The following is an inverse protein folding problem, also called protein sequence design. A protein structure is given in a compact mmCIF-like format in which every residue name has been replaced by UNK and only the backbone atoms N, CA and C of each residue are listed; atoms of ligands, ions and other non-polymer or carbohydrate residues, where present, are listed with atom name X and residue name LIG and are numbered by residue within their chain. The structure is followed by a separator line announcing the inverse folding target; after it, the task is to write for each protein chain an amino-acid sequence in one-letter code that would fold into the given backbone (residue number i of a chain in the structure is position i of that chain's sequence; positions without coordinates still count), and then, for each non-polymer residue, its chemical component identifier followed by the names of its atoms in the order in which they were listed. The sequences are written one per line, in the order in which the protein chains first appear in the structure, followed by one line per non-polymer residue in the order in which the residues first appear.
data_IF_015663536949
#
_entry.id   IF_015663536949
#
_cell.length_a   1.000
_cell.length_b   1.000
_cell.length_c   1.000
_cell.angle_alpha   90.00
_cell.angle_beta   90.00
_cell.angle_gamma   90.00
#
_symmetry.space_group_name_H-M   'P 1'
#
loop_
_entity.id
_entity.type
_entity.pdbx_description
1 polymer ?
#
# COMPACT_ATOMS: atom_id res chain seq x y z
N UNK A 1 14.67 -22.81 25.74
CA UNK A 1 15.11 -22.48 24.39
C UNK A 1 16.17 -21.45 24.66
N UNK A 2 17.30 -21.47 24.35
CA UNK A 2 18.54 -20.77 23.91
C UNK A 2 18.10 -19.88 23.38
N UNK A 3 18.53 -18.27 23.59
CA UNK A 3 19.00 -17.50 22.75
C UNK A 3 19.09 -17.39 21.13
N UNK A 4 20.00 -18.35 20.62
CA UNK A 4 19.87 -19.00 19.31
C UNK A 4 18.57 -19.42 18.90
N UNK A 5 18.14 -20.38 19.48
CA UNK A 5 16.61 -20.91 18.87
C UNK A 5 15.53 -20.20 18.60
N UNK A 6 14.92 -19.35 20.04
CA UNK A 6 14.56 -18.38 19.64
C UNK A 6 14.55 -17.25 18.34
N UNK A 7 15.49 -16.67 17.77
CA UNK A 7 16.14 -16.20 16.79
C UNK A 7 16.41 -17.13 15.44
N UNK A 8 16.54 -18.00 15.68
CA UNK A 8 15.84 -19.08 14.27
C UNK A 8 14.45 -18.79 13.76
N UNK A 9 13.67 -18.97 15.14
CA UNK A 9 12.10 -19.13 14.80
C UNK A 9 11.73 -17.65 14.30
N UNK A 10 12.66 -16.40 15.07
CA UNK A 10 11.97 -14.73 14.04
C UNK A 10 12.60 -15.32 13.00
N UNK A 11 13.60 -15.53 12.10
CA UNK A 11 13.64 -16.02 11.02
C UNK A 11 13.04 -16.62 10.59
N UNK A 12 12.70 -17.28 10.62
CA UNK A 12 11.81 -17.96 10.10
C UNK A 12 10.53 -17.80 10.04
N UNK A 13 10.02 -17.35 11.12
CA UNK A 13 8.57 -16.21 11.31
C UNK A 13 8.98 -15.18 9.48
N UNK A 14 9.39 -14.73 9.68
CA UNK A 14 9.79 -13.65 8.71
C UNK A 14 10.06 -14.00 7.37
N UNK A 15 10.70 -15.52 7.23
CA UNK A 15 11.06 -15.87 6.16
C UNK A 15 9.37 -16.01 5.44
N UNK A 16 8.62 -17.14 6.18
CA UNK A 16 7.45 -17.33 5.95
C UNK A 16 6.30 -16.25 5.66
N UNK A 17 6.33 -15.13 6.56
CA UNK A 17 5.83 -13.98 6.06
C UNK A 17 6.61 -13.48 4.72
N UNK A 18 7.78 -13.16 4.13
CA UNK A 18 7.84 -12.78 2.61
C UNK A 18 7.30 -13.90 1.85
N UNK A 19 7.57 -14.92 2.25
CA UNK A 19 7.26 -15.76 1.26
C UNK A 19 5.69 -16.02 0.53
N UNK A 20 4.81 -15.59 1.75
CA UNK A 20 3.57 -15.93 1.66
C UNK A 20 3.08 -14.35 1.67
N UNK A 21 3.90 -13.47 0.90
CA UNK A 21 3.34 -11.86 0.28
C UNK A 21 3.64 -11.78 -1.20
N UNK A 22 2.73 -10.98 -1.44
CA UNK A 22 2.78 -10.34 -3.10
C UNK A 22 4.35 -9.82 -3.27
N UNK A 23 4.87 -10.42 -4.36
CA UNK A 23 3.92 -10.65 -5.75
C UNK A 23 4.25 -12.27 -6.06
N UNK A 24 4.70 -13.07 -5.22
CA UNK A 24 4.94 -14.20 -5.38
C UNK A 24 3.61 -15.14 -5.52
N UNK A 25 3.50 -15.60 -6.59
CA UNK A 25 1.78 -16.18 -6.78
C UNK A 25 1.65 -17.44 -5.95
N UNK A 26 0.34 -17.80 -5.35
CA UNK A 26 0.12 -19.55 -4.96
C UNK A 26 0.53 -19.58 -3.07
N UNK A 27 1.65 -18.38 -3.55
CA UNK A 27 2.11 -18.47 -1.75
C UNK A 27 1.18 -17.72 -0.86
N UNK A 28 0.42 -17.22 -1.12
CA UNK A 28 -0.35 -16.10 -0.11
C UNK A 28 -1.11 -16.86 1.00
N UNK A 29 -1.49 -18.17 1.40
CA UNK A 29 -1.77 -19.07 2.34
C UNK A 29 -0.80 -19.64 3.43
N UNK A 30 0.23 -19.36 3.16
CA UNK A 30 1.61 -19.26 3.96
C UNK A 30 1.12 -18.56 5.03
N UNK A 31 0.81 -17.44 4.53
CA UNK A 31 0.51 -16.20 5.84
C UNK A 31 -0.57 -16.60 6.79
N UNK A 32 -0.95 -17.42 6.55
CA UNK A 32 -2.29 -18.26 7.75
C UNK A 32 -1.55 -18.99 9.02
N UNK A 33 -0.24 -19.39 8.74
CA UNK A 33 1.01 -19.75 9.50
C UNK A 33 1.73 -19.63 9.76
N UNK A 34 2.17 -18.39 9.35
CA UNK A 34 3.25 -17.74 8.99
C UNK A 34 3.97 -17.17 10.16
N UNK A 35 3.03 -16.74 11.26
CA UNK A 35 3.53 -16.21 12.39
C UNK A 35 3.33 -17.37 14.06
N UNK A 36 3.26 -18.58 13.21
CA UNK A 36 3.45 -19.54 14.19
C UNK A 36 4.87 -20.30 14.76
N UNK A 37 6.27 -19.71 14.15
CA UNK A 37 7.40 -19.85 14.55
C UNK A 37 7.51 -18.70 15.98
N UNK A 38 7.00 -17.39 15.43
CA UNK A 38 7.11 -16.05 15.94
C UNK A 38 6.71 -16.42 17.45
N UNK A 39 5.29 -16.83 17.75
CA UNK A 39 4.70 -17.35 18.41
C UNK A 39 4.75 -18.38 19.35
N UNK A 40 5.61 -19.38 19.27
CA UNK A 40 6.50 -20.88 19.60
C UNK A 40 7.29 -20.02 20.58
N UNK A 41 8.68 -18.88 19.33
CA UNK A 41 9.90 -18.14 20.26
C UNK A 41 9.39 -17.44 21.51
N UNK A 42 8.25 -16.31 21.15
CA UNK A 42 7.10 -15.85 22.56
C UNK A 42 7.35 -16.84 23.26
N UNK A 43 6.36 -18.01 23.17
CA UNK A 43 6.13 -19.14 24.58
C UNK A 43 6.98 -19.02 25.30
N UNK A 44 8.55 -19.43 24.26
CA UNK A 44 9.93 -20.21 24.89
C UNK A 44 10.15 -19.10 25.81
N UNK A 45 10.44 -17.96 25.29
CA UNK A 45 10.83 -16.68 26.24
C UNK A 45 9.98 -16.09 27.24
N UNK A 46 8.52 -16.45 27.36
CA UNK A 46 7.65 -16.23 28.44
C UNK A 46 7.94 -17.43 29.34
N UNK A 47 7.90 -18.59 29.27
CA UNK A 47 8.30 -19.58 30.50
C UNK A 47 9.59 -19.93 30.83
N UNK A 48 11.30 -19.69 29.91
CA UNK A 48 12.07 -19.14 30.44
C UNK A 48 12.46 -18.19 31.62
N UNK A 49 13.70 -18.82 31.72
CA UNK A 49 14.49 -18.06 33.58
C UNK A 49 14.98 -17.02 33.24
N UNK A 50 15.01 -16.23 31.77
CA UNK A 50 15.10 -14.79 31.54
C UNK A 50 14.67 -13.94 32.49
N UNK A 51 15.07 -12.91 32.68
CA UNK A 51 15.05 -11.82 33.64
C UNK A 51 14.36 -10.70 32.59
N UNK A 52 15.07 -10.39 31.84
CA UNK A 52 15.10 -9.40 30.89
C UNK A 52 13.87 -9.81 29.48
N UNK A 53 12.48 -10.34 29.66
CA UNK A 53 11.66 -11.34 28.74
C UNK A 53 10.87 -10.16 28.28
N UNK A 54 10.32 -8.83 28.14
CA UNK A 54 10.21 -8.17 27.37
C UNK A 54 10.97 -7.54 27.02
N UNK A 55 12.35 -7.20 27.19
CA UNK A 55 13.19 -6.77 25.51
C UNK A 55 13.53 -7.74 24.92
N UNK A 56 13.57 -9.51 25.27
CA UNK A 56 13.38 -10.12 24.21
C UNK A 56 12.60 -10.55 23.38
N UNK A 57 11.13 -10.10 23.93
CA UNK A 57 9.98 -10.67 22.91
C UNK A 57 10.64 -9.05 22.09
N UNK A 58 10.64 -7.67 22.48
CA UNK A 58 10.58 -7.04 21.63
C UNK A 58 11.59 -7.22 20.98
N UNK A 59 12.91 -7.78 20.68
CA UNK A 59 14.12 -7.60 20.16
C UNK A 59 13.33 -9.41 19.00
N UNK A 60 13.12 -10.04 19.82
CA UNK A 60 12.82 -11.30 18.48
C UNK A 60 11.67 -10.47 17.66
N UNK A 61 10.46 -10.23 17.89
CA UNK A 61 8.90 -9.44 17.36
C UNK A 61 9.71 -8.38 16.21
N UNK A 62 10.32 -7.86 16.51
CA UNK A 62 11.13 -6.56 15.89
C UNK A 62 12.13 -6.81 14.80
N UNK A 63 12.83 -8.25 14.85
CA UNK A 63 13.72 -8.85 14.37
C UNK A 63 12.69 -9.57 12.85
N UNK A 64 11.50 -10.01 13.12
CA UNK A 64 10.74 -10.96 12.72
C UNK A 64 10.14 -9.68 11.65
N UNK A 65 9.64 -8.72 12.15
CA UNK A 65 8.82 -7.64 11.10
C UNK A 65 9.68 -6.87 10.53
N UNK A 66 10.88 -6.58 11.06
CA UNK A 66 12.16 -5.76 10.37
C UNK A 66 12.34 -6.23 8.65
N UNK A 67 13.02 -7.78 9.19
CA UNK A 67 12.95 -8.26 8.09
C UNK A 67 12.02 -9.02 6.61
N UNK A 68 11.11 -8.88 7.46
CA UNK A 68 10.27 -9.09 6.85
C UNK A 68 9.50 -7.59 5.98
N UNK A 69 9.48 -7.11 6.75
CA UNK A 69 9.18 -5.57 6.07
C UNK A 69 10.43 -5.25 4.72
N UNK A 70 12.01 -4.99 5.20
CA UNK A 70 12.93 -4.90 4.54
C UNK A 70 12.52 -5.65 3.47
N UNK A 71 12.75 -7.23 3.60
CA UNK A 71 12.31 -8.22 2.27
C UNK A 71 11.46 -7.91 1.41
N UNK A 72 10.16 -7.18 1.76
CA UNK A 72 8.83 -7.08 0.85
C UNK A 72 8.79 -5.70 0.36
N UNK A 73 9.44 -4.84 0.95
CA UNK A 73 9.60 -3.52 0.46
C UNK A 73 11.07 -2.92 0.29
N UNK A 74 12.22 -3.47 -0.04
CA UNK A 74 13.44 -3.33 -0.54
C UNK A 74 12.84 -2.65 -1.86
N UNK A 75 12.25 -2.31 -2.75
CA UNK A 75 12.48 -1.57 -3.51
C UNK A 75 12.54 -0.15 -3.99
N UNK A 76 11.41 0.71 -2.41
CA UNK A 76 11.54 1.96 -1.76
C UNK A 76 12.90 2.07 -2.07
N UNK A 77 14.39 1.31 -1.73
CA UNK A 77 15.45 1.69 -1.87
C UNK A 77 16.08 2.17 -3.72
N UNK A 78 15.61 1.24 -4.38
CA UNK A 78 15.79 1.59 -6.11
C UNK A 78 15.06 2.75 -6.51
N UNK A 79 13.58 2.99 -5.64
CA UNK A 79 13.14 4.46 -6.13
C UNK A 79 13.68 5.40 -5.88
N UNK A 80 13.75 5.49 -4.11
CA UNK A 80 15.18 6.68 -3.99
C UNK A 80 16.42 7.01 -4.37
N UNK A 81 16.91 5.42 -4.78
CA UNK A 81 18.28 5.97 -5.73
C UNK A 81 18.20 6.20 -6.83
N UNK A 82 17.50 6.22 -7.12
CA UNK A 82 17.01 6.34 -9.17
C UNK A 82 16.86 7.92 -8.90
N UNK A 83 16.51 8.49 -8.00
CA UNK A 83 16.23 10.17 -8.03
C UNK A 83 17.37 10.99 -7.32
N UNK A 84 18.16 10.16 -6.66
CA UNK A 84 19.39 10.61 -5.35
C UNK A 84 20.86 9.77 -6.03
N UNK A 85 21.31 9.64 -7.74
CA UNK A 85 21.98 9.09 -7.70
C UNK A 85 23.74 9.13 -7.45
N UNK A 86 23.86 10.34 -6.84
CA UNK A 86 25.34 11.35 -6.43
C UNK A 86 25.22 10.61 -5.09
N UNK A 87 24.18 10.35 -4.39
CA UNK A 87 24.34 9.77 -2.81
C UNK A 87 23.53 8.40 -1.98
N UNK A 88 24.11 7.30 -2.45
CA UNK A 88 23.62 6.00 -2.29
C UNK A 88 23.68 5.61 -0.78
N UNK A 89 24.24 6.70 -0.20
CA UNK A 89 24.20 6.39 1.29
C UNK A 89 22.90 7.10 2.48
N UNK A 90 22.66 8.75 1.37
CA UNK A 90 21.24 9.12 1.72
C UNK A 90 20.50 8.33 1.58
N UNK A 91 20.46 7.65 0.18
CA UNK A 91 19.29 6.76 -0.43
C UNK A 91 19.10 6.21 0.70
N UNK A 92 19.72 5.31 1.59
CA UNK A 92 19.88 4.05 2.33
C UNK A 92 19.34 4.53 3.24
N UNK A 93 19.86 5.60 3.68
CA UNK A 93 19.50 6.13 5.30
C UNK A 93 17.78 6.91 5.28
N UNK A 94 17.53 7.18 3.98
CA UNK A 94 15.71 7.69 4.01
C UNK A 94 15.06 5.85 3.77
N UNK A 95 15.86 5.41 3.12
CA UNK A 95 15.08 3.73 3.31
C UNK A 95 14.55 3.10 4.51
N UNK A 96 15.61 3.40 5.08
CA UNK A 96 15.27 2.97 6.56
C UNK A 96 13.88 3.29 7.15
N UNK A 97 13.27 4.42 7.15
CA UNK A 97 12.12 5.20 7.32
C UNK A 97 11.01 3.94 7.53
N UNK A 98 10.66 3.76 5.92
CA UNK A 98 9.90 3.01 5.41
C UNK A 98 10.03 1.52 6.50
N UNK A 99 10.95 1.31 6.08
CA UNK A 99 11.54 -0.20 6.37
C UNK A 99 11.51 -0.34 7.97
N UNK A 100 11.95 0.86 8.78
CA UNK A 100 11.54 0.15 10.34
C UNK A 100 10.14 0.83 11.27
N UNK A 101 9.21 2.19 10.33
CA UNK A 101 8.63 2.59 11.21
C UNK A 101 7.56 1.78 10.89
N UNK A 102 6.95 0.81 9.80
CA UNK A 102 5.91 -0.05 9.75
C UNK A 102 6.18 -1.48 10.92
N UNK A 103 8.02 -1.58 10.82
CA UNK A 103 7.97 -2.68 11.90
C UNK A 103 8.03 -2.52 13.01
N UNK A 104 8.03 -1.25 13.59
CA UNK A 104 8.57 -0.69 14.98
C UNK A 104 7.01 -1.10 15.40
N UNK A 105 5.61 0.24 14.78
CA UNK A 105 4.59 -0.23 15.19
C UNK A 105 4.33 -1.75 15.48
N UNK A 106 4.11 -2.63 14.09
CA UNK A 106 3.73 -4.15 14.83
C UNK A 106 4.46 -4.89 15.75
N UNK A 107 5.85 -4.68 16.18
CA UNK A 107 6.58 -4.41 17.36
C UNK A 107 5.50 -4.16 18.38
N UNK A 108 5.83 -3.06 18.70
CA UNK A 108 5.02 -2.31 19.73
C UNK A 108 3.58 -3.45 19.80
N UNK A 109 2.74 -3.30 19.00
CA UNK A 109 1.63 -4.44 19.03
C UNK A 109 1.76 -5.26 19.97
N UNK A 110 2.97 -5.99 19.34
CA UNK A 110 3.15 -7.27 19.73
C UNK A 110 3.54 -7.41 21.65
N UNK A 111 4.14 -6.45 21.39
CA UNK A 111 4.86 -6.18 22.74
C UNK A 111 3.88 -5.73 23.98
N UNK A 112 2.73 -5.02 23.31
CA UNK A 112 1.73 -5.11 24.30
C UNK A 112 0.99 -6.11 23.99
N UNK A 113 0.57 -6.87 23.48
CA UNK A 113 0.02 -8.19 23.78
C UNK A 113 1.41 -9.09 24.91
N UNK A 114 1.99 -9.15 24.86
CA UNK A 114 2.95 -9.79 26.13
C UNK A 114 2.71 -8.92 27.27
N UNK A 115 2.61 -7.83 27.09
CA UNK A 115 2.28 -6.51 28.77
C UNK A 115 0.17 -7.21 28.79
N UNK A 116 -0.34 -7.84 28.11
CA UNK A 116 -1.25 -8.16 28.38
C UNK A 116 -1.24 -9.23 29.06
N UNK A 117 -0.77 -10.32 28.24
CA UNK A 117 -0.74 -11.48 28.56
C UNK A 117 0.10 -12.06 30.24
N UNK A 118 0.92 -10.95 30.70
CA UNK A 118 1.43 -10.84 31.78
C UNK A 118 0.08 -10.74 32.92
N UNK A 119 -0.63 -10.12 32.55
CA UNK A 119 -2.09 -9.84 33.61
C UNK A 119 -3.34 -9.83 33.58
N UNK A 120 -3.49 -10.63 32.22
CA UNK A 120 -5.00 -11.23 31.89
C UNK A 120 -4.89 -12.94 31.48
N UNK A 121 -6.01 -13.35 31.36
CA UNK A 121 -6.06 -14.47 30.71
C UNK A 121 -6.00 -14.35 29.02
N UNK A 122 -5.30 -16.21 28.81
CA UNK A 122 -4.92 -16.44 27.83
C UNK A 122 -5.92 -15.77 26.35
N UNK A 123 -7.12 -15.88 26.65
CA UNK A 123 -8.10 -15.53 25.53
C UNK A 123 -7.99 -13.98 25.08
N UNK A 124 -8.53 -13.02 26.82
CA UNK A 124 -8.09 -11.76 26.72
C UNK A 124 -6.36 -11.50 26.16
N UNK A 125 -5.79 -11.91 26.14
CA UNK A 125 -4.31 -11.83 25.50
C UNK A 125 -4.28 -11.72 23.94
N UNK A 126 -4.61 -12.86 23.48
CA UNK A 126 -4.98 -13.25 21.98
C UNK A 126 -5.79 -12.21 21.19
N UNK A 127 -6.92 -11.62 21.93
CA UNK A 127 -7.92 -10.68 21.59
C UNK A 127 -7.26 -9.54 21.37
N UNK A 128 -6.49 -8.69 22.39
CA UNK A 128 -5.45 -7.50 22.59
C UNK A 128 -4.44 -8.13 21.63
N UNK A 129 -3.76 -9.08 21.30
CA UNK A 129 -3.07 -9.09 19.88
C UNK A 129 -4.00 -8.78 18.56
N UNK A 130 -4.94 -9.12 18.48
CA UNK A 130 -5.56 -8.62 16.97
C UNK A 130 -5.81 -6.81 17.23
N UNK A 131 -6.43 -6.85 18.22
CA UNK A 131 -6.89 -5.23 18.37
C UNK A 131 -5.72 -4.90 18.74
N UNK A 132 -4.47 -4.81 18.99
CA UNK A 132 -3.32 -3.63 18.78
C UNK A 132 -2.70 -3.70 17.61
N UNK A 133 -2.73 -4.88 17.20
CA UNK A 133 -2.00 -4.76 15.60
C UNK A 133 -3.06 -4.48 14.69
N UNK A 134 -4.28 -4.29 14.69
CA UNK A 134 -5.18 -3.58 13.47
C UNK A 134 -5.51 -2.34 13.85
N UNK A 135 -5.55 -1.76 15.49
CA UNK A 135 -5.21 -0.29 15.64
C UNK A 135 -3.86 0.25 14.94
N UNK A 136 -2.81 -0.39 15.08
CA UNK A 136 -1.57 0.01 13.99
C UNK A 136 -1.75 0.22 13.10
N UNK A 137 -1.87 -0.98 12.73
CA UNK A 137 -2.33 -1.09 11.03
C UNK A 137 -3.10 0.69 10.96
N UNK A 138 -4.34 0.69 11.77
CA UNK A 138 -5.31 1.89 11.43
C UNK A 138 -4.73 3.37 11.60
N UNK A 139 -3.39 2.97 12.23
CA UNK A 139 -3.21 4.47 12.83
C UNK A 139 -1.58 4.63 11.35
N UNK A 140 -1.12 3.68 11.11
CA UNK A 140 -0.14 3.78 10.07
C UNK A 140 -0.55 4.11 8.88
N UNK A 141 -2.07 3.98 8.60
CA UNK A 141 -2.95 4.56 7.68
C UNK A 141 -3.14 6.17 7.80
N UNK A 142 -3.24 6.90 8.44
CA UNK A 142 -3.84 7.45 8.72
C UNK A 142 -3.41 9.22 9.38
N UNK A 143 -2.07 8.74 9.77
CA UNK A 143 -1.50 9.99 9.72
C UNK A 143 -0.20 10.52 8.39
N UNK A 144 0.49 11.52 8.68
CA UNK A 144 1.35 11.89 7.86
C UNK A 144 2.20 11.12 7.20
N UNK A 145 3.12 10.64 8.21
CA UNK A 145 4.01 9.29 7.79
C UNK A 145 3.04 8.09 7.26
N UNK A 146 1.98 8.11 6.65
CA UNK A 146 1.08 6.98 6.04
C UNK A 146 2.20 6.11 4.92
N UNK A 147 2.50 4.91 5.74
CA UNK A 147 2.85 3.86 4.55
C UNK A 147 2.07 2.39 4.56
N UNK A 148 1.05 2.61 4.50
CA UNK A 148 0.35 1.40 4.96
C UNK A 148 0.14 0.00 3.84
N UNK A 149 1.44 -0.10 3.26
CA UNK A 149 1.87 -1.37 2.43
C UNK A 149 1.74 -2.62 3.13
N UNK A 150 2.27 -2.07 4.49
CA UNK A 150 2.49 -3.83 5.02
C UNK A 150 1.19 -4.11 6.08
N UNK A 151 -0.20 -3.61 5.73
CA UNK A 151 -1.30 -4.10 6.19
C UNK A 151 -1.35 -5.29 6.23
N UNK A 152 -1.73 -6.22 7.27
CA UNK A 152 -1.66 -8.00 6.66
C UNK A 152 -2.53 -8.30 6.18
N UNK A 153 -3.79 -7.96 6.08
CA UNK A 153 -4.87 -8.36 4.39
C UNK A 153 -4.36 -7.72 3.40
N UNK A 154 -3.91 -6.77 3.01
CA UNK A 154 -3.13 -6.99 1.72
C UNK A 154 -2.40 -7.79 0.83
N UNK A 155 -1.49 -8.75 2.10
CA UNK A 155 -1.20 -9.96 1.76
C UNK A 155 -2.12 -10.94 0.73
N UNK A 156 -3.60 -10.95 0.83
CA UNK A 156 -4.32 -11.39 0.02
C UNK A 156 -4.68 -11.16 -1.63
N UNK A 157 -3.67 -10.13 -1.87
CA UNK A 157 -4.50 -9.37 -2.93
C UNK A 157 -3.37 -10.95 -4.26
N UNK A 158 -2.61 -11.48 -3.72
CA UNK A 158 -1.94 -12.33 -4.80
C UNK A 158 -2.58 -13.73 -4.86
N UNK A 159 -4.01 -13.65 -4.06
CA UNK A 159 -4.73 -15.17 -4.49
C UNK A 159 -6.25 -13.98 -3.77
N UNK A 160 -6.58 -12.93 -5.05
CA UNK A 160 -7.61 -12.71 -4.25
C UNK A 160 -8.93 -13.45 -4.44
N UNK A 161 -8.82 -14.48 -5.33
CA UNK A 161 -10.28 -15.49 -5.12
C UNK A 161 -10.89 -15.74 -4.03
N UNK A 162 -9.81 -16.38 -2.98
CA UNK A 162 -9.78 -16.30 -1.46
C UNK A 162 -10.59 -15.77 -0.40
N UNK A 163 -10.26 -14.24 -0.92
CA UNK A 163 -11.11 -13.47 -0.22
C UNK A 163 -12.37 -12.10 -0.84
N UNK A 164 -12.81 -13.27 -1.38
CA UNK A 164 -13.92 -12.37 -1.90
C UNK A 164 -15.02 -11.95 -1.18
N UNK A 165 -15.08 -11.95 0.48
CA UNK A 165 -15.63 -12.03 1.80
C UNK A 165 -15.22 -10.54 2.17
N UNK A 166 -13.80 -10.10 1.54
CA UNK A 166 -13.72 -8.80 1.83
C UNK A 166 -14.28 -7.36 1.36
N UNK A 167 -15.74 -7.94 0.50
CA UNK A 167 -16.68 -7.12 0.09
C UNK A 167 -17.55 -6.09 1.28
N UNK A 168 -17.19 -6.86 2.07
CA UNK A 168 -18.02 -6.99 4.11
C UNK A 168 -17.03 -6.32 4.82
N UNK A 169 -15.78 -6.97 5.15
CA UNK A 169 -14.96 -6.34 6.09
C UNK A 169 -13.81 -5.52 6.16
N UNK A 170 -13.84 -5.55 4.49
CA UNK A 170 -12.49 -4.73 3.67
C UNK A 170 -11.16 -5.82 4.28
N UNK A 171 -10.30 -4.74 4.23
CA UNK A 171 -8.78 -5.27 3.93
C UNK A 171 -9.05 -6.09 5.90
N UNK A 172 -9.31 -5.48 6.75
CA UNK A 172 -8.72 -5.56 8.22
C UNK A 172 -8.92 -6.64 8.16
N UNK A 173 -10.37 -7.11 7.87
CA UNK A 173 -11.63 -8.62 7.83
C UNK A 173 -10.16 -9.43 7.31
N UNK A 174 -8.88 -9.19 6.58
CA UNK A 174 -8.05 -9.95 6.21
C UNK A 174 -6.95 -10.29 7.09
N UNK A 175 -6.51 -8.99 8.00
CA UNK A 175 -5.54 -9.06 8.95
C UNK A 175 -6.42 -9.65 9.95
N UNK A 176 -7.43 -9.73 10.64
CA UNK A 176 -8.32 -10.53 11.60
C UNK A 176 -8.10 -12.32 11.39
N UNK A 177 -8.25 -12.21 9.82
CA UNK A 177 -8.32 -13.51 9.54
C UNK A 177 -6.70 -14.37 9.50
N UNK A 178 -6.20 -13.75 9.03
CA UNK A 178 -4.29 -14.18 9.10
C UNK A 178 -4.00 -14.03 10.82
N UNK A 179 -4.35 -13.45 11.54
CA UNK A 179 -3.70 -12.99 12.97
C UNK A 179 -4.40 -14.58 13.88
N UNK A 180 -5.57 -14.22 13.58
CA UNK A 180 -6.59 -15.18 14.33
C UNK A 180 -5.94 -17.05 13.89
N UNK A 181 -6.05 -16.96 12.70
CA UNK A 181 -5.46 -18.22 12.39
C UNK A 181 -3.78 -18.57 12.98
N UNK A 182 -3.28 -17.42 12.70
CA UNK A 182 -1.96 -17.70 13.52
C UNK A 182 -2.09 -18.40 14.63
N UNK A 183 -2.90 -17.61 15.48
CA UNK A 183 -3.00 -17.94 16.99
C UNK A 183 -3.60 -19.81 17.34
N UNK A 184 -4.52 -19.59 16.25
CA UNK A 184 -5.14 -21.29 16.53
C UNK A 184 -4.48 -22.52 15.91
N UNK A 185 -3.64 -22.30 15.14
CA UNK A 185 -2.35 -22.92 14.72
C UNK A 185 -1.22 -23.25 15.37
N UNK A 186 -1.03 -22.16 16.04
CA UNK A 186 -0.17 -22.23 17.23
C UNK A 186 -0.99 -23.05 18.30
N UNK A 187 -2.51 -22.94 18.85
CA UNK A 187 -2.88 -23.44 20.09
C UNK A 187 -2.74 -24.87 19.55
N UNK A 188 -3.51 -24.99 18.21
CA UNK A 188 -3.30 -26.66 17.60
C UNK A 188 -1.61 -27.33 17.46
N UNK A 189 -1.10 -26.73 17.63
CA UNK A 189 0.78 -27.06 17.99
C UNK A 189 0.68 -27.25 19.23
N UNK A 190 0.63 -26.95 20.22
CA UNK A 190 1.00 -26.53 21.66
C UNK A 190 0.23 -27.86 22.19
N UNK A 191 -1.37 -27.59 22.08
CA UNK A 191 -2.32 -28.86 22.52
C UNK A 191 -1.45 -30.42 22.17
N UNK A 192 -1.13 -30.27 20.59
CA UNK A 192 -0.62 -31.88 20.01
C UNK A 192 1.16 -31.96 20.80
N UNK A 193 1.41 -31.09 21.09
CA UNK A 193 3.00 -31.27 22.03
C UNK A 193 2.35 -31.43 23.70
N UNK A 194 2.01 -31.35 24.08
CA UNK A 194 1.57 -31.12 25.70
C UNK A 194 1.09 -32.27 25.96
N UNK A 195 0.71 -33.27 25.18
CA UNK A 195 -0.34 -34.80 25.23
C UNK A 195 -1.15 -35.27 26.39
N UNK A 196 -1.60 -33.71 27.00
CA UNK A 196 -1.92 -33.94 28.48
C UNK A 196 -3.50 -33.63 28.58
N UNK A 197 -4.26 -33.31 27.18
CA UNK A 197 -5.58 -33.24 27.26
C UNK A 197 -6.37 -34.31 26.38
N UNK A 198 -7.72 -34.45 26.56
CA UNK A 198 -8.80 -35.49 26.12
C UNK A 198 -9.01 -34.60 24.85
N UNK A 199 -9.17 -33.25 24.91
CA UNK A 199 -9.24 -32.38 23.98
C UNK A 199 -8.27 -31.75 22.97
N UNK A 200 -7.43 -32.34 22.78
CA UNK A 200 -6.33 -32.54 21.92
C UNK A 200 -6.66 -31.62 20.57
N UNK A 201 -7.96 -32.20 19.46
CA UNK A 201 -8.02 -32.13 18.31
C UNK A 201 -8.82 -30.71 18.09
N UNK A 202 -9.31 -29.92 19.59
CA UNK A 202 -10.53 -29.08 19.59
C UNK A 202 -9.77 -27.48 18.47
N UNK A 203 -8.29 -26.88 18.95
CA UNK A 203 -8.15 -26.20 18.31
C UNK A 203 -7.64 -25.92 16.47
N UNK A 204 -7.40 -27.55 16.65
CA UNK A 204 -7.31 -27.51 14.98
C UNK A 204 -8.38 -27.84 14.63
N UNK A 205 -9.82 -28.67 14.75
CA UNK A 205 -11.14 -28.21 14.45
C UNK A 205 -11.57 -26.71 13.82
N UNK A 206 -11.09 -25.94 14.66
CA UNK A 206 -11.52 -24.31 15.11
C UNK A 206 -10.53 -23.97 13.85
N UNK A 207 -9.57 -23.99 14.25
CA UNK A 207 -8.35 -23.65 12.81
C UNK A 207 -8.88 -24.13 11.37
N UNK A 208 -9.12 -25.02 11.23
CA UNK A 208 -9.73 -26.09 9.88
C UNK A 208 -10.92 -25.19 9.84
N UNK A 209 -11.68 -24.87 10.21
CA UNK A 209 -13.02 -24.53 10.07
C UNK A 209 -12.68 -22.88 9.61
N UNK A 210 -11.65 -21.69 10.12
CA UNK A 210 -11.84 -20.25 9.94
C UNK A 210 -11.00 -20.60 8.84
N UNK A 211 -10.24 -21.33 8.08
CA UNK A 211 -9.01 -21.57 6.84
C UNK A 211 -10.63 -21.98 5.85
N UNK A 212 -11.73 -22.83 5.77
CA UNK A 212 -12.17 -23.97 5.17
C UNK A 212 -13.14 -22.73 4.62
N UNK A 213 -14.03 -22.40 5.83
CA UNK A 213 -15.21 -21.60 5.34
C UNK A 213 -15.16 -20.32 4.51
N UNK A 214 -14.33 -19.34 5.14
CA UNK A 214 -14.04 -17.81 3.96
C UNK A 214 -13.36 -18.42 2.95
N UNK A 215 -12.70 -19.25 2.57
CA UNK A 215 -12.12 -19.83 1.22
C UNK A 215 -13.26 -20.10 0.56
N UNK A 216 -14.33 -21.49 1.00
CA UNK A 216 -15.16 -21.90 0.74
C UNK A 216 -16.28 -21.31 -0.18
N UNK A 217 -16.48 -20.17 0.81
CA UNK A 217 -17.25 -18.97 0.45
C UNK A 217 -16.91 -18.09 -0.60
N UNK A 218 -15.81 -17.93 -0.79
CA UNK A 218 -15.22 -16.85 -1.44
C UNK A 218 -15.35 -17.84 -2.80
N UNK A 219 -14.29 -18.83 -2.73
CA UNK A 219 -14.67 -19.67 -4.61
C UNK A 219 -15.49 -19.69 -5.11
N UNK A 220 -17.04 -20.31 -4.14
CA UNK A 220 -18.31 -20.71 -4.60
C UNK A 220 -18.82 -18.73 -5.32
N UNK A 221 -18.60 -17.98 -4.76
CA UNK A 221 -19.29 -16.18 -4.87
C UNK A 221 -18.43 -16.25 -6.36
N UNK A 222 -17.14 -16.80 -6.49
CA UNK A 222 -16.15 -15.82 -7.97
C UNK A 222 -16.61 -17.03 -8.89
N UNK A 223 -16.63 -18.02 -8.12
CA UNK A 223 -17.12 -18.85 -9.88
C UNK A 223 -17.94 -19.04 -10.14
N UNK A 224 -19.32 -18.45 -9.55
CA UNK A 224 -21.16 -18.14 -9.77
C UNK A 224 -21.25 -16.75 -10.37
N UNK A 225 -20.04 -15.83 -9.99
CA UNK A 225 -20.42 -14.58 -10.46
C UNK A 225 -20.77 -14.17 -12.16
N UNK A 226 -22.22 -13.87 -12.45
CA UNK A 226 -21.88 -13.55 -13.80
C UNK A 226 -21.93 -12.09 -14.09
N UNK A 227 -21.08 -11.34 -14.60
CA UNK A 227 -21.16 -9.90 -14.91
C UNK A 227 -22.70 -9.51 -15.57
N UNK A 228 -22.96 -8.26 -15.54
CA UNK A 228 -24.03 -7.86 -16.29
C UNK A 228 -23.30 -6.96 -17.71
N UNK A 229 -23.12 -7.61 -18.71
CA UNK A 229 -22.66 -7.31 -19.89
C UNK A 229 -23.25 -5.89 -20.66
N UNK A 230 -22.22 -4.65 -20.16
CA UNK A 230 -22.71 -3.59 -21.02
C UNK A 230 -21.53 -3.34 -21.46
N UNK A 231 -20.91 -3.40 -22.67
CA UNK A 231 -19.53 -3.73 -22.98
C UNK A 231 -19.47 -2.02 -23.45
N UNK A 232 -18.29 -1.30 -23.02
CA UNK A 232 -17.46 -0.47 -23.43
C UNK A 232 -16.51 -0.43 -24.15
N UNK A 233 -15.86 0.04 -25.06
CA UNK A 233 -14.88 -0.24 -26.13
C UNK A 233 -13.79 1.36 -25.07
N UNK A 234 -12.94 0.55 -24.84
CA UNK A 234 -11.54 1.99 -24.13
C UNK A 234 -10.28 1.39 -24.23
N UNK A 235 -9.46 2.40 -24.62
CA UNK A 235 -8.06 2.11 -25.29
C UNK A 235 -7.39 2.72 -24.11
N UNK A 236 -6.68 1.66 -23.30
CA UNK A 236 -5.40 2.05 -22.32
C UNK A 236 -4.19 2.37 -22.98
N UNK A 237 -3.34 3.20 -22.42
CA UNK A 237 -2.10 3.69 -23.70
C UNK A 237 -1.12 3.67 -22.42
N UNK A 238 -0.13 2.78 -22.16
CA UNK A 238 1.13 2.97 -22.06
C UNK A 238 2.39 3.33 -22.60
N UNK A 239 2.86 4.04 -22.59
CA UNK A 239 3.68 4.84 -23.88
C UNK A 239 5.50 4.01 -23.20
N UNK A 240 5.69 3.62 -22.57
CA UNK A 240 7.31 2.84 -21.91
C UNK A 240 7.91 4.20 -22.09
N UNK A 241 7.65 5.43 -21.69
CA UNK A 241 8.36 6.57 -21.53
C UNK A 241 9.66 6.13 -19.93
N UNK A 242 10.92 6.41 -19.80
CA UNK A 242 11.26 6.53 -18.60
C UNK A 242 11.07 7.45 -17.86
N UNK A 243 10.39 7.24 -16.88
CA UNK A 243 10.15 7.87 -15.66
C UNK A 243 11.23 9.10 -15.41
N UNK A 244 12.70 9.08 -15.45
CA UNK A 244 13.50 9.79 -14.60
C UNK A 244 13.76 10.49 -16.21
N UNK A 245 13.54 10.21 -17.43
CA UNK A 245 13.60 10.98 -18.58
C UNK A 245 12.10 11.72 -18.47
N UNK A 246 11.09 11.83 -17.98
CA UNK A 246 9.55 12.64 -18.44
C UNK A 246 9.95 13.79 -18.12
N UNK A 247 10.63 14.15 -17.11
CA UNK A 247 10.57 15.81 -16.91
C UNK A 247 12.32 16.19 -17.58
N UNK A 248 11.81 16.68 -18.73
CA UNK A 248 13.20 17.97 -19.44
C UNK A 248 13.79 16.70 -20.04
N UNK A 249 14.02 15.76 -20.54
CA UNK A 249 14.41 14.57 -21.52
C UNK A 249 13.45 14.56 -22.64
N UNK A 250 12.20 14.90 -22.49
CA UNK A 250 11.44 15.16 -24.09
C UNK A 250 10.22 16.10 -24.00
N UNK A 251 9.93 17.03 -24.76
CA UNK A 251 9.13 17.63 -24.54
C UNK A 251 7.48 16.97 -24.09
N UNK A 252 6.57 17.64 -23.88
CA UNK A 252 4.85 17.35 -23.59
C UNK A 252 4.66 17.16 -24.62
N UNK A 253 4.82 17.78 -26.05
CA UNK A 253 4.57 17.69 -27.27
C UNK A 253 4.82 16.17 -28.29
N UNK A 254 5.93 15.98 -27.74
CA UNK A 254 6.34 14.81 -27.86
C UNK A 254 5.77 13.13 -27.40
N UNK A 255 5.16 13.43 -25.89
CA UNK A 255 4.82 12.55 -25.44
C UNK A 255 3.79 12.41 -25.98
N UNK A 256 2.85 13.27 -26.13
CA UNK A 256 1.35 13.33 -27.20
C UNK A 256 1.24 12.52 -28.06
N UNK A 257 2.22 12.66 -29.12
CA UNK A 257 2.30 12.99 -30.40
C UNK A 257 2.61 10.83 -29.97
N UNK A 258 3.48 10.34 -29.01
CA UNK A 258 3.34 9.06 -28.90
C UNK A 258 2.39 8.33 -28.43
N UNK A 259 1.35 9.15 -27.07
CA UNK A 259 0.31 8.91 -27.05
C UNK A 259 -0.98 8.52 -27.84
N UNK A 260 -0.88 9.26 -28.65
CA UNK A 260 -1.82 9.67 -29.69
C UNK A 260 -1.71 8.53 -30.78
N UNK A 261 -0.56 8.76 -31.28
CA UNK A 261 -0.38 7.72 -32.27
C UNK A 261 -0.31 5.87 -31.75
N UNK A 262 0.12 5.93 -30.49
CA UNK A 262 -0.13 4.41 -30.15
C UNK A 262 -1.78 4.28 -29.52
N UNK A 263 -2.90 5.60 -29.15
CA UNK A 263 -3.96 5.32 -29.60
C UNK A 263 -4.37 4.96 -30.61
N UNK A 264 -4.21 5.96 -31.92
CA UNK A 264 -4.78 5.56 -33.05
C UNK A 264 -4.44 3.56 -33.67
N UNK A 265 -3.33 3.23 -33.06
CA UNK A 265 -3.01 1.93 -33.67
C UNK A 265 -4.30 0.87 -32.91
N UNK A 266 -4.79 0.84 -32.25
CA UNK A 266 -5.84 -0.02 -32.06
C UNK A 266 -7.18 0.71 -31.95
N UNK A 267 -7.31 2.10 -31.86
CA UNK A 267 -8.55 2.32 -31.56
C UNK A 267 -9.62 1.86 -32.51
N UNK A 268 -10.81 2.36 -32.33
CA UNK A 268 -12.06 1.25 -33.52
C UNK A 268 -13.41 3.04 -33.34
N UNK A 269 -13.93 3.43 -34.40
CA UNK A 269 -14.84 4.26 -34.17
C UNK A 269 -15.25 4.70 -32.94
N UNK A 270 -15.76 3.08 -32.58
CA UNK A 270 -17.01 3.27 -31.22
C UNK A 270 -15.98 2.91 -30.13
N UNK A 271 -14.76 3.49 -30.17
CA UNK A 271 -14.03 3.81 -28.83
C UNK A 271 -14.88 5.02 -28.34
N UNK A 272 -15.14 4.63 -26.85
CA UNK A 272 -15.67 5.52 -25.86
C UNK A 272 -14.51 6.22 -25.03
N UNK A 273 -14.14 5.55 -24.57
CA UNK A 273 -12.89 5.87 -23.27
C UNK A 273 -11.10 5.93 -24.56
N UNK A 274 -10.40 6.93 -24.09
CA UNK A 274 -9.15 6.80 -23.99
C UNK A 274 -8.32 7.16 -22.46
N UNK A 275 -7.69 6.34 -21.95
CA UNK A 275 -7.34 6.69 -20.70
C UNK A 275 -5.71 6.53 -20.89
N UNK A 276 -5.45 8.01 -20.51
CA UNK A 276 -4.04 8.16 -21.00
C UNK A 276 -2.72 8.03 -19.37
N UNK A 277 -1.73 7.96 -19.18
CA UNK A 277 -1.52 7.85 -17.61
C UNK A 277 -1.16 9.16 -17.32
N UNK A 278 -0.92 8.59 -15.65
CA UNK A 278 -0.41 9.73 -14.53
C UNK A 278 0.59 10.75 -15.06
N UNK A 279 0.60 12.06 -15.47
CA UNK A 279 1.63 12.98 -16.06
C UNK A 279 1.80 12.64 -17.03
N UNK A 280 0.86 12.85 -18.26
CA UNK A 280 0.59 12.85 -19.46
C UNK A 280 1.03 13.76 -19.83
N UNK A 281 0.73 14.98 -19.43
CA UNK A 281 1.31 16.25 -19.77
C UNK A 281 1.84 16.89 -18.95
N UNK A 282 2.60 16.91 -19.01
CA UNK A 282 4.23 17.13 -17.89
C UNK A 282 4.29 18.51 -17.57
N UNK A 283 3.15 19.44 -17.85
CA UNK A 283 3.37 20.77 -18.17
C UNK A 283 2.61 21.58 -17.34
N UNK A 284 3.22 22.62 -16.54
CA UNK A 284 2.00 23.45 -15.64
C UNK A 284 1.06 24.19 -16.18
N UNK A 285 -0.02 23.77 -16.51
CA UNK A 285 -1.07 23.98 -17.12
C UNK A 285 -2.35 25.01 -16.18
N UNK A 286 -2.32 26.44 -16.14
CA UNK A 286 -3.15 27.05 -15.83
C UNK A 286 -4.91 26.28 -16.06
N UNK A 287 -5.77 25.70 -15.12
CA UNK A 287 -6.90 25.56 -15.33
C UNK A 287 -7.63 26.30 -16.26
N UNK A 288 -7.76 27.21 -15.43
CA UNK A 288 -8.82 28.66 -16.02
C UNK A 288 -8.75 28.67 -17.72
N UNK A 289 -6.83 28.40 -18.00
CA UNK A 289 -6.76 28.60 -19.33
C UNK A 289 -6.38 27.40 -20.02
N UNK A 290 -6.93 26.47 -19.98
CA UNK A 290 -6.40 25.17 -20.47
C UNK A 290 -6.88 25.05 -21.60
N UNK A 291 -8.23 25.62 -21.86
CA UNK A 291 -8.52 25.44 -23.32
C UNK A 291 -7.67 26.36 -24.59
N UNK A 292 -6.80 27.60 -24.12
CA UNK A 292 -6.07 27.66 -25.47
C UNK A 292 -4.76 27.09 -24.87
N UNK A 293 -4.47 26.31 -23.79
CA UNK A 293 -2.92 25.20 -24.04
C UNK A 293 -2.71 24.38 -25.29
N UNK A 294 -1.40 24.78 -25.82
CA UNK A 294 -1.42 23.49 -26.90
C UNK A 294 -1.23 22.36 -26.93
N UNK A 295 -1.13 21.48 -25.39
CA UNK A 295 -1.13 20.04 -25.39
C UNK A 295 -2.94 19.90 -25.23
N UNK A 296 -3.79 21.05 -24.78
CA UNK A 296 -5.48 20.40 -24.52
C UNK A 296 -6.00 20.72 -26.13
N UNK A 297 -5.18 21.72 -27.09
CA UNK A 297 -5.88 21.56 -28.12
C UNK A 297 -5.73 20.53 -29.32
N UNK A 298 -4.42 19.79 -28.87
CA UNK A 298 -3.69 18.96 -29.61
C UNK A 298 -4.45 17.07 -29.47
N UNK A 299 -4.86 17.36 -28.01
CA UNK A 299 -5.43 16.30 -27.21
C UNK A 299 -6.88 15.98 -27.53
N UNK A 300 -7.70 17.42 -27.78
CA UNK A 300 -9.15 17.25 -28.59
C UNK A 300 -8.87 17.03 -30.33
N UNK A 301 -8.04 18.41 -30.61
CA UNK A 301 -7.70 17.57 -32.26
C UNK A 301 -7.93 16.13 -32.62
N UNK A 302 -7.27 15.10 -31.48
CA UNK A 302 -7.00 14.26 -31.37
C UNK A 302 -8.37 13.26 -31.17
N UNK A 303 -9.10 13.62 -30.08
CA UNK A 303 -10.04 13.15 -29.89
C UNK A 303 -11.53 13.26 -31.12
N UNK A 304 -11.57 14.64 -31.75
CA UNK A 304 -12.20 14.74 -32.61
C UNK A 304 -12.51 13.58 -33.83
N UNK A 305 -11.39 12.61 -33.67
CA UNK A 305 -11.39 11.53 -34.73
C UNK A 305 -12.66 10.46 -34.19
N UNK A 306 -12.88 10.04 -33.04
CA UNK A 306 -13.70 9.29 -32.45
C UNK A 306 -15.06 10.57 -31.68
N UNK A 307 -16.08 10.28 -32.04
CA UNK A 307 -17.37 11.19 -31.76
C UNK A 307 -17.38 11.10 -30.75
N UNK A 308 -17.75 9.85 -30.14
CA UNK A 308 -18.11 9.44 -28.74
C UNK A 308 -17.15 9.52 -27.57
N UNK A 309 -15.99 9.06 -28.37
CA UNK A 309 -14.80 9.26 -27.24
C UNK A 309 -14.38 10.36 -26.64
N UNK A 310 -14.33 9.97 -24.97
CA UNK A 310 -14.11 10.65 -23.91
C UNK A 310 -12.20 10.15 -23.86
N UNK A 311 -11.36 11.34 -23.11
CA UNK A 311 -9.98 11.42 -22.83
C UNK A 311 -9.86 11.33 -21.51
N UNK A 312 -9.44 10.80 -20.69
CA UNK A 312 -9.08 10.83 -19.46
C UNK A 312 -7.65 10.61 -19.62
N UNK A 313 -6.99 11.74 -18.91
CA UNK A 313 -5.21 11.81 -19.20
C UNK A 313 -4.72 12.65 -17.66
N UNK A 314 -3.72 12.28 -17.19
CA UNK A 314 -2.76 12.62 -16.44
C UNK A 314 -2.30 14.39 -16.37
N UNK A 315 -2.13 15.18 -15.91
CA UNK A 315 -1.64 16.37 -15.92
C UNK A 315 -0.86 16.89 -14.58
N UNK A 316 -0.37 17.74 -15.01
CA UNK A 316 0.79 18.92 -14.32
C UNK A 316 -0.45 20.19 -14.52
N UNK A 317 -0.97 20.75 -13.05
CA UNK A 317 -2.11 21.54 -13.31
C UNK A 317 -1.89 22.66 -12.07
N UNK A 318 -2.16 24.48 -12.76
CA UNK A 318 -2.32 25.22 -11.70
C UNK A 318 -3.26 25.65 -11.57
N UNK A 319 -3.60 26.08 -10.17
CA UNK A 319 -4.82 27.20 -9.90
C UNK A 319 -4.65 28.41 -8.74
N UNK A 320 -5.29 29.23 -9.86
CA UNK A 320 -4.87 30.42 -9.24
C UNK A 320 -5.83 31.18 -7.91
N UNK A 321 -5.43 31.73 -7.03
CA UNK A 321 -6.08 32.51 -6.03
C UNK A 321 -5.79 33.85 -5.83
N UNK A 322 -6.95 34.80 -5.63
CA UNK A 322 -6.37 36.06 -4.90
C UNK A 322 -5.59 36.21 -3.76
N UNK A 323 -6.84 35.93 -2.67
CA UNK A 323 -6.16 35.00 -1.17
C UNK A 323 -5.24 34.34 -1.03
N UNK A 324 -4.62 33.70 0.15
CA UNK A 324 -4.56 32.22 0.30
C UNK A 324 -5.51 31.32 0.76
N UNK A 325 -5.94 30.26 0.39
CA UNK A 325 -7.34 29.66 -0.04
C UNK A 325 -7.11 28.74 0.63
N UNK A 326 -5.43 28.01 0.66
CA UNK A 326 -5.26 26.51 1.00
C UNK A 326 -3.74 26.64 1.96
N UNK A 327 -3.62 25.93 2.92
CA UNK A 327 -2.54 25.90 3.52
C UNK A 327 -0.92 25.94 2.34
N UNK A 328 -1.21 24.69 1.16
CA UNK A 328 -0.35 24.58 0.16
C UNK A 328 -0.15 25.81 -0.32
N UNK A 329 -0.53 26.65 -0.66
CA UNK A 329 -0.91 27.64 -2.17
C UNK A 329 0.47 28.24 -1.63
N UNK A 330 1.12 29.10 -2.14
CA UNK A 330 2.46 29.29 -2.62
C UNK A 330 1.92 30.85 -3.34
N UNK A 331 2.71 31.87 -2.87
CA UNK A 331 2.38 33.03 -3.29
C UNK A 331 3.09 33.47 -4.97
N UNK A 332 2.25 33.67 -5.64
CA UNK A 332 2.69 34.08 -6.87
C UNK A 332 3.09 35.49 -7.36
N UNK A 333 3.86 35.82 -8.29
CA UNK A 333 4.89 37.10 -8.42
C UNK A 333 4.11 38.33 -8.91
N UNK A 334 2.66 38.57 -8.87
CA UNK A 334 1.95 39.10 -9.46
C UNK A 334 0.88 39.56 -7.97
N UNK A 335 0.97 39.50 -7.13
CA UNK A 335 -0.12 39.17 -5.46
C UNK A 335 -1.13 38.62 -5.50
N UNK A 336 -0.94 37.47 -5.70
CA UNK A 336 -1.56 36.49 -5.47
C UNK A 336 -1.12 35.28 -5.00
N UNK A 337 -2.01 34.21 -5.19
CA UNK A 337 -1.39 32.73 -4.78
C UNK A 337 -1.82 31.77 -5.57
N UNK A 338 -1.16 30.43 -5.43
CA UNK A 338 -1.40 29.34 -6.34
C UNK A 338 -1.23 28.12 -5.81
N UNK A 339 -1.78 26.97 -6.07
CA UNK A 339 -1.46 25.34 -5.91
C UNK A 339 -1.15 24.82 -7.15
N UNK A 340 -0.10 24.09 -6.62
CA UNK A 340 0.43 22.88 -7.56
C UNK A 340 -0.51 21.81 -7.46
N UNK A 341 -1.00 20.96 -8.89
CA UNK A 341 -1.82 19.42 -8.40
C UNK A 341 -1.21 18.64 -9.85
N UNK A 342 -0.93 17.32 -8.97
CA UNK A 342 -0.80 16.19 -9.99
C UNK A 342 -2.48 16.02 -10.05
N UNK A 343 -3.17 16.19 -11.04
CA UNK A 343 -4.48 15.82 -11.89
C UNK A 343 -4.81 14.63 -12.81
N UNK A 344 -5.60 14.59 -12.66
CA UNK A 344 -6.34 13.81 -14.09
C UNK A 344 -7.76 14.88 -14.55
N UNK A 345 -7.58 15.32 -15.88
CA UNK A 345 -8.22 15.79 -16.57
C UNK A 345 -9.79 15.03 -17.22
N UNK A 346 -10.37 15.20 -17.72
CA UNK A 346 -11.44 14.86 -19.12
C UNK A 346 -11.55 15.96 -19.84
N UNK A 347 -11.52 15.16 -21.24
CA UNK A 347 -11.48 15.74 -22.52
C UNK A 347 -12.40 15.77 -23.28
N UNK A 348 -13.49 16.38 -23.88
CA UNK A 348 -14.73 15.67 -24.50
C UNK A 348 -15.11 16.25 -25.83
N UNK A 349 -15.72 16.00 -26.84
CA UNK A 349 -15.79 16.69 -28.09
C UNK A 349 -16.69 18.05 -28.27
N UNK A 350 -16.28 18.38 -26.92
CA UNK A 350 -17.40 19.69 -26.36
C UNK A 350 -16.04 20.83 -25.77
N UNK A 351 -16.48 21.72 -25.12
CA UNK A 351 -15.67 22.73 -24.34
C UNK A 351 -15.63 22.56 -23.04
N UNK A 352 -16.06 21.50 -22.53
CA UNK A 352 -16.66 20.86 -20.90
C UNK A 352 -15.13 19.99 -20.89
N UNK A 353 -14.23 20.53 -19.48
CA UNK A 353 -13.06 20.17 -19.19
C UNK A 353 -13.22 19.99 -17.88
N UNK A 354 -13.12 18.77 -16.85
CA UNK A 354 -13.23 18.69 -16.47
C UNK A 354 -12.05 17.78 -15.71
N UNK A 355 -11.55 18.16 -13.86
CA UNK A 355 -10.40 18.23 -13.28
C UNK A 355 -10.66 17.36 -11.90
N UNK A 356 -9.88 15.99 -11.80
CA UNK A 356 -9.87 15.63 -10.26
C UNK A 356 -8.33 15.82 -9.59
N UNK A 357 -8.08 16.58 -8.97
CA UNK A 357 -6.82 16.74 -7.95
C UNK A 357 -6.61 15.61 -6.57
N UNK A 358 -5.67 15.08 -7.10
CA UNK A 358 -5.06 13.92 -6.39
C UNK A 358 -5.10 14.11 -5.13
N UNK A 359 -5.97 13.49 -3.75
CA UNK A 359 -6.52 13.66 -2.77
C UNK A 359 -5.12 13.37 -1.35
N UNK A 360 -4.84 12.29 -2.12
CA UNK A 360 -3.18 11.28 -1.13
C UNK A 360 -1.95 11.68 -1.86
N UNK A 361 -1.36 12.48 -1.34
CA UNK A 361 0.21 12.61 -2.07
C UNK A 361 1.05 12.14 -0.59
N UNK A 362 2.00 11.31 -1.86
CA UNK A 362 3.21 11.03 -1.04
C UNK A 362 4.11 11.62 -0.18
N UNK A 363 4.12 11.07 1.03
CA UNK A 363 4.79 11.81 2.02
C UNK A 363 6.22 12.09 1.44
N UNK A 364 7.21 12.94 1.62
CA UNK A 364 8.51 13.23 1.71
C UNK A 364 8.71 13.17 0.11
N UNK A 365 7.68 13.18 -0.77
CA UNK A 365 8.05 13.41 -2.71
C UNK A 365 6.98 14.58 -2.43
N UNK A 366 5.80 14.32 -2.69
CA UNK A 366 4.59 15.41 -3.24
C UNK A 366 4.61 15.87 -1.90
N UNK A 367 4.35 16.03 -0.64
CA UNK A 367 4.07 16.82 0.27
C UNK A 367 5.09 16.45 1.65
N UNK A 368 5.48 17.77 1.91
CA UNK A 368 6.13 17.64 3.36
C UNK A 368 5.42 17.08 4.99
N UNK A 369 5.95 16.13 4.98
CA UNK A 369 5.05 15.60 6.34
C UNK A 369 5.05 16.79 7.71
N UNK A 370 4.16 16.55 8.46
CA UNK A 370 3.67 17.32 9.56
C UNK A 370 3.77 18.95 9.40
N UNK A 371 3.48 20.08 8.16
CA UNK A 371 4.00 20.70 8.02
C UNK A 371 3.83 21.78 8.82
N UNK A 372 2.98 22.14 9.77
CA UNK A 372 2.60 22.94 10.85
C UNK A 372 4.21 22.47 11.90
N UNK A 373 4.55 21.24 12.25
CA UNK A 373 5.59 21.49 13.29
C UNK A 373 6.61 21.46 12.50
N UNK A 374 6.60 21.22 11.28
CA UNK A 374 8.01 21.27 10.34
C UNK A 374 8.62 22.60 10.03
N UNK A 375 7.29 23.79 9.94
CA UNK A 375 7.41 24.86 9.19
C UNK A 375 8.27 25.78 9.35
N UNK A 376 9.19 25.64 9.96
CA UNK A 376 10.89 25.92 10.17
C UNK A 376 11.91 25.41 9.47
N UNK A 377 11.47 24.39 8.73
CA UNK A 377 12.00 24.06 7.25
C UNK A 377 11.67 24.66 5.86
N UNK A 378 10.78 25.06 6.24
CA UNK A 378 9.94 25.60 5.05
C UNK A 378 11.14 26.40 4.16
N UNK A 379 11.33 27.04 4.41
CA UNK A 379 12.64 28.04 3.71
C UNK A 379 13.72 27.09 3.25
N UNK A 380 13.57 25.85 2.90
CA UNK A 380 14.39 25.56 2.37
C UNK A 380 14.23 24.49 1.51
N UNK A 381 12.66 24.22 1.31
CA UNK A 381 11.77 24.03 0.29
C UNK A 381 11.42 24.89 -0.54
N UNK A 382 11.01 26.10 -0.51
CA UNK A 382 10.54 27.08 -1.10
C UNK A 382 11.91 27.52 -1.71
#
# INVERSE_FOLDING_TARGET
MNARTTFLLALLSAFLMWLGWPPIPYTTPILLVALVPLLIAYNAIKNGKSIKKGRRVFLTAGLTFLVWNTASIYWIYNAISAVNQDNPLASALVSLIPYSLGAFLMTIAFWLYYRLDRVANKYTAYTGLIVFYITAEYLHQSWDLSFPWMTLGNGLAGMHQLAQWYEYTGTYGGSLWILLSNILAYEAYASYRSQKSSRKLVPAYFWFGIIVLPISYSLIRYTRYVEKEVPVNVVTVQPNIDPYDKFGGMSAMTQLDILTKLSDSVAQPNTEYFLWPETAIPEPTNEDQIRSSASFIKAQSFLSKYKNGTLITGIESLKFYQDKETISAKPAGNGGFYDNFNAAMQVENSANVQFYHKSKLVPGVEKMPFPTALAFLAPVFE
#
